data_IF_765703169185
#
_entry.id   IF_765703169185
#
_cell.length_a   1.000
_cell.length_b   1.000
_cell.length_c   1.000
_cell.angle_alpha   90.00
_cell.angle_beta   90.00
_cell.angle_gamma   90.00
#
_symmetry.space_group_name_H-M   'P 1'
#
loop_
_entity.id
_entity.type
_entity.pdbx_description
1 polymer ?
#
# COMPACT_ATOMS: atom_id res chain seq x y z
N UNK A 1 5.25 1.71 18.33
CA UNK A 1 6.49 1.36 18.51
C UNK A 1 6.80 1.10 16.96
N UNK A 2 7.59 2.54 16.48
CA UNK A 2 7.60 2.34 14.77
C UNK A 2 8.26 0.83 14.40
N UNK A 3 7.58 0.15 13.47
CA UNK A 3 8.04 -0.97 12.82
C UNK A 3 8.59 0.10 11.94
N UNK A 4 10.32 -0.13 11.63
CA UNK A 4 10.92 0.12 10.83
C UNK A 4 11.00 -0.98 9.78
N UNK A 5 9.80 -0.68 8.44
CA UNK A 5 9.70 -1.14 7.43
C UNK A 5 11.22 -1.19 6.59
N UNK A 6 11.09 -2.91 6.58
CA UNK A 6 12.49 -3.21 5.79
C UNK A 6 12.17 -4.10 4.46
N UNK A 7 11.32 -4.28 4.16
CA UNK A 7 10.81 -5.50 2.75
C UNK A 7 9.31 -5.18 2.43
N UNK A 8 9.59 -4.81 1.00
CA UNK A 8 8.51 -4.45 -0.09
C UNK A 8 8.51 -5.61 -0.76
N UNK A 9 6.99 -6.19 -1.10
CA UNK A 9 6.83 -6.55 -1.66
C UNK A 9 5.70 -5.85 -3.12
N UNK A 10 5.95 -5.64 -5.01
CA UNK A 10 5.49 -4.98 -5.80
C UNK A 10 4.89 -6.71 -6.73
N UNK A 11 3.23 -6.30 -5.85
CA UNK A 11 2.62 -7.09 -6.65
C UNK A 11 1.52 -6.99 -7.88
N UNK A 12 2.29 -7.72 -9.36
CA UNK A 12 1.29 -7.63 -9.93
C UNK A 12 1.29 -8.49 -10.85
N UNK A 13 0.17 -8.49 -11.90
CA UNK A 13 0.22 -9.46 -13.45
C UNK A 13 1.51 -9.31 -14.16
N UNK A 14 1.73 -11.13 -14.19
CA UNK A 14 3.11 -10.88 -14.96
C UNK A 14 3.46 -9.98 -16.43
N UNK A 15 1.97 -10.07 -17.13
CA UNK A 15 2.14 -8.90 -18.06
C UNK A 15 2.52 -7.66 -17.97
N UNK A 16 2.18 -7.03 -16.53
CA UNK A 16 2.35 -5.78 -16.05
C UNK A 16 3.52 -5.77 -15.36
N UNK A 17 4.52 -6.39 -15.58
CA UNK A 17 5.85 -6.73 -15.37
C UNK A 17 7.24 -5.31 -15.22
N UNK A 18 6.48 -5.13 -16.72
CA UNK A 18 7.63 -4.04 -17.29
C UNK A 18 7.13 -2.52 -16.96
N UNK A 19 5.69 -2.17 -16.91
CA UNK A 19 5.71 -1.10 -15.89
C UNK A 19 6.01 -0.74 -14.73
N UNK A 20 6.10 -1.65 -14.09
CA UNK A 20 6.66 -1.58 -12.55
C UNK A 20 8.27 -1.30 -12.10
N UNK A 21 8.58 -1.60 -13.71
CA UNK A 21 10.44 -1.67 -13.42
C UNK A 21 10.64 -0.28 -12.24
N UNK A 22 10.17 0.71 -12.84
CA UNK A 22 10.41 2.13 -12.44
C UNK A 22 10.10 2.03 -10.85
N UNK A 23 8.90 1.65 -10.77
CA UNK A 23 8.51 1.61 -9.25
C UNK A 23 9.51 0.56 -8.12
N UNK A 24 9.67 -0.95 -8.81
CA UNK A 24 10.85 -1.27 -7.98
C UNK A 24 12.20 -0.41 -8.13
N UNK A 25 12.53 -0.54 -9.01
CA UNK A 25 13.93 0.75 -9.14
C UNK A 25 14.06 0.99 -8.31
N UNK A 26 12.82 2.61 -8.32
CA UNK A 26 12.86 3.60 -6.80
C UNK A 26 13.04 2.77 -5.60
N UNK A 27 11.72 2.23 -5.11
CA UNK A 27 11.63 1.39 -4.39
C UNK A 27 13.22 0.84 -3.32
N UNK A 28 13.41 0.27 -3.90
CA UNK A 28 15.09 -1.02 -3.63
C UNK A 28 15.96 0.32 -3.19
N UNK A 29 16.15 1.90 -3.80
CA UNK A 29 16.98 2.34 -3.36
C UNK A 29 17.20 2.40 -1.67
N UNK A 30 15.87 1.80 -0.96
CA UNK A 30 15.97 2.14 0.37
C UNK A 30 15.30 1.02 1.06
N UNK A 31 14.50 0.09 0.53
CA UNK A 31 14.34 -1.21 0.97
C UNK A 31 14.59 -2.50 0.21
N UNK A 32 14.66 -3.09 1.13
CA UNK A 32 14.48 -5.06 0.19
C UNK A 32 13.05 -5.06 -0.48
N UNK A 33 13.21 -4.88 -2.05
CA UNK A 33 12.19 -4.55 -2.68
C UNK A 33 11.98 -5.93 -3.38
N UNK A 34 10.83 -6.57 -3.80
CA UNK A 34 10.72 -8.03 -4.42
C UNK A 34 9.54 -7.41 -5.25
N UNK A 35 10.01 -7.90 -6.58
CA UNK A 35 8.52 -7.80 -7.54
C UNK A 35 7.74 -9.35 -7.39
N UNK A 36 6.93 -9.37 -7.38
CA UNK A 36 5.92 -11.27 -7.15
C UNK A 36 4.65 -10.50 -7.63
N UNK A 37 4.77 -11.70 -8.76
CA UNK A 37 4.12 -12.24 -9.74
C UNK A 37 2.38 -12.65 -8.46
N UNK A 38 1.33 -12.34 -9.18
CA UNK A 38 0.00 -12.55 -8.35
C UNK A 38 -0.73 -14.32 -9.24
N UNK A 39 -0.88 -14.85 -8.58
CA UNK A 39 -1.49 -16.24 -8.14
C UNK A 39 -2.58 -16.14 -7.85
N UNK A 40 -3.42 -16.98 -7.26
CA UNK A 40 -4.54 -17.01 -6.13
C UNK A 40 -4.28 -17.49 -4.91
N UNK A 41 -3.53 -17.93 -4.40
CA UNK A 41 -2.37 -18.56 -3.19
C UNK A 41 -1.32 -17.56 -2.87
N UNK A 42 -1.24 -16.59 -3.61
CA UNK A 42 0.04 -15.68 -2.74
C UNK A 42 -0.15 -15.08 -1.70
N UNK A 43 -1.34 -14.83 -1.36
CA UNK A 43 -1.88 -13.84 0.17
C UNK A 43 -1.07 -14.06 0.86
N UNK A 44 -1.20 -15.21 1.34
CA UNK A 44 -0.45 -15.94 2.88
C UNK A 44 1.06 -15.41 2.87
N UNK A 45 1.88 -15.30 1.72
CA UNK A 45 3.39 -15.32 1.43
C UNK A 45 3.03 -14.12 1.65
N UNK A 46 2.84 -13.04 0.77
CA UNK A 46 2.75 -11.58 0.96
C UNK A 46 2.63 -11.10 2.68
N UNK A 47 1.33 -11.71 3.06
CA UNK A 47 1.80 -10.94 4.48
C UNK A 47 3.05 -11.35 5.56
N UNK A 48 4.23 -11.99 4.82
CA UNK A 48 5.31 -11.94 5.66
C UNK A 48 6.41 -10.48 5.06
N UNK A 49 5.32 -9.80 4.42
CA UNK A 49 6.70 -8.92 3.90
C UNK A 49 5.95 -7.59 4.95
N UNK A 50 7.17 -6.20 5.31
CA UNK A 50 6.28 -5.51 5.97
C UNK A 50 5.41 -4.66 5.14
N UNK A 51 5.56 -4.32 3.79
CA UNK A 51 4.54 -3.33 3.11
C UNK A 51 4.45 -4.11 1.62
N UNK A 52 3.19 -4.19 1.48
CA UNK A 52 2.29 -4.83 -0.13
C UNK A 52 1.95 -3.27 -0.79
N UNK A 53 2.80 -3.22 -2.38
CA UNK A 53 2.42 -2.20 -3.43
C UNK A 53 1.74 -2.82 -4.43
N UNK A 54 0.68 -2.43 -4.55
CA UNK A 54 -0.47 -3.90 -5.05
C UNK A 54 -0.92 -2.94 -6.88
N UNK A 55 -0.28 -3.60 -7.56
CA UNK A 55 -1.04 -2.68 -9.11
C UNK A 55 -1.91 -3.75 -9.52
N UNK A 56 -2.82 -3.57 -8.72
CA UNK A 56 -4.41 -4.78 -8.91
C UNK A 56 -5.47 -3.56 -8.51
N UNK A 57 -6.73 -4.00 -9.27
CA UNK A 57 -8.21 -3.53 -8.63
C UNK A 57 -7.54 -3.85 -7.34
N UNK A 58 -8.20 -3.05 -6.39
CA UNK A 58 -8.21 -2.81 -4.92
C UNK A 58 -9.37 -4.01 -4.83
N UNK A 59 -10.42 -4.20 -5.08
CA UNK A 59 -11.51 -5.33 -4.64
C UNK A 59 -10.81 -6.49 -5.09
N UNK A 60 -9.70 -7.13 -5.31
CA UNK A 60 -8.99 -8.06 -5.55
C UNK A 60 -8.25 -8.49 -4.15
N UNK A 61 -7.30 -6.93 -4.00
CA UNK A 61 -6.37 -6.92 -3.04
C UNK A 61 -6.77 -7.06 -1.56
N UNK A 62 -8.35 -6.09 -1.32
CA UNK A 62 -8.96 -6.39 -0.27
C UNK A 62 -9.31 -7.66 -0.12
N UNK A 63 -9.78 -8.68 -0.75
CA UNK A 63 -10.68 -9.89 -0.87
C UNK A 63 -9.53 -10.68 -0.30
N UNK A 64 -8.41 -10.92 -1.30
CA UNK A 64 -7.09 -11.43 -1.21
C UNK A 64 -6.53 -11.58 0.76
N UNK A 65 -6.41 -10.63 0.94
CA UNK A 65 -5.82 -10.11 2.26
C UNK A 65 -6.49 -10.33 3.72
N UNK A 66 -7.70 -10.24 3.40
CA UNK A 66 -9.41 -10.47 4.12
C UNK A 66 -8.79 -11.45 5.19
N UNK A 67 -8.90 -12.58 5.02
CA UNK A 67 -8.98 -13.59 5.71
C UNK A 67 -7.05 -13.89 6.49
N UNK A 68 -6.37 -12.80 6.16
CA UNK A 68 -5.14 -13.14 6.45
C UNK A 68 -4.87 -12.11 7.63
N UNK A 69 -5.99 -11.10 7.73
CA UNK A 69 -5.53 -9.89 8.69
C UNK A 69 -5.94 -10.04 10.16
N UNK A 70 -5.16 -9.59 11.25
CA UNK A 70 -4.90 -10.17 12.14
C UNK A 70 -5.25 -8.96 13.20
N UNK A 71 -4.25 -7.63 13.12
CA UNK A 71 -4.60 -6.32 13.39
C UNK A 71 -3.43 -5.61 12.57
N UNK A 72 -4.21 -4.09 12.94
CA UNK A 72 -3.67 -3.01 12.69
C UNK A 72 -2.11 -2.25 13.37
N UNK A 73 -1.73 -3.52 14.06
CA UNK A 73 -0.28 -3.40 14.82
C UNK A 73 0.55 -4.07 13.72
N UNK A 74 -0.07 -5.43 13.44
CA UNK A 74 1.21 -6.43 12.86
C UNK A 74 1.14 -6.74 11.57
N UNK A 75 -0.13 -6.44 10.85
CA UNK A 75 -0.56 -6.79 9.58
C UNK A 75 0.35 -5.72 8.79
N UNK A 76 0.87 -6.33 7.56
CA UNK A 76 1.62 -5.28 6.52
C UNK A 76 0.84 -3.99 6.05
N UNK A 77 1.90 -2.49 6.01
CA UNK A 77 0.97 -1.69 5.10
C UNK A 77 0.39 -1.92 3.46
N UNK A 78 -0.45 -1.60 3.30
CA UNK A 78 -1.14 -2.37 2.22
C UNK A 78 -0.97 -1.33 0.83
N UNK A 79 -0.83 -1.07 -0.13
CA UNK A 79 -0.66 0.28 -1.05
C UNK A 79 -1.34 -0.25 -2.01
N UNK A 80 -2.14 0.58 -2.88
CA UNK A 80 -2.71 0.09 -4.40
C UNK A 80 -2.04 1.05 -5.28
N UNK A 81 -1.51 1.23 -6.45
CA UNK A 81 -1.31 1.99 -7.59
C UNK A 81 -2.43 0.80 -8.33
N UNK A 82 -3.25 2.54 -9.27
CA UNK A 82 -4.12 2.57 -10.28
C UNK A 82 -3.44 2.42 -11.19
N UNK A 83 -4.65 1.43 -12.68
CA UNK A 83 -3.72 1.34 -13.65
C UNK A 83 -3.34 2.41 -14.24
N UNK A 84 -3.34 3.58 -14.32
CA UNK A 84 -3.32 4.68 -14.91
C UNK A 84 -1.37 5.08 -14.17
N UNK A 85 -1.10 4.21 -12.77
CA UNK A 85 0.06 4.64 -12.09
C UNK A 85 0.15 5.90 -11.81
N UNK A 86 -1.13 6.64 -11.64
CA UNK A 86 -1.58 8.30 -11.15
C UNK A 86 -1.13 8.39 -9.77
N UNK A 87 -1.66 7.46 -9.03
CA UNK A 87 -2.01 7.50 -7.68
C UNK A 87 -1.56 5.58 -6.63
N UNK A 88 -0.73 6.34 -5.62
CA UNK A 88 -0.60 5.19 -4.58
C UNK A 88 -1.55 5.59 -3.40
N UNK A 89 -2.44 4.76 -3.41
CA UNK A 89 -3.23 4.87 -2.69
C UNK A 89 -3.08 3.72 -1.27
N UNK A 90 -3.55 4.26 -0.22
CA UNK A 90 -3.05 3.54 1.22
C UNK A 90 -4.13 2.88 1.31
N UNK A 91 -4.34 1.66 1.69
CA UNK A 91 -5.40 1.32 2.38
C UNK A 91 -5.01 0.45 3.96
N UNK A 92 -4.06 0.19 3.97
CA UNK A 92 -3.61 -0.75 5.23
C UNK A 92 -2.61 -0.18 5.89
N UNK A 93 -2.29 0.32 6.96
CA UNK A 93 -0.91 0.54 7.62
C UNK A 93 -0.22 1.70 7.51
N UNK A 94 -1.19 2.89 7.28
CA UNK A 94 -0.60 4.10 7.23
C UNK A 94 0.41 4.74 7.79
N UNK A 95 0.71 4.73 9.13
CA UNK A 95 1.23 4.89 10.21
C UNK A 95 2.47 3.44 10.45
N UNK A 96 2.26 2.96 9.95
CA UNK A 96 3.43 1.85 9.60
C UNK A 96 4.08 1.47 8.68
N UNK A 97 4.28 2.78 7.81
CA UNK A 97 5.25 3.06 6.52
C UNK A 97 4.41 2.92 5.19
N UNK A 98 2.99 2.46 5.70
CA UNK A 98 2.61 2.62 4.46
C UNK A 98 2.39 4.65 3.35
N UNK A 99 1.84 5.51 4.74
CA UNK A 99 1.96 6.58 3.97
C UNK A 99 3.82 6.81 3.14
N UNK A 100 4.88 6.66 3.94
CA UNK A 100 5.92 6.89 3.91
C UNK A 100 6.35 6.06 2.70
N UNK A 101 5.91 4.96 2.30
CA UNK A 101 6.27 4.21 0.91
C UNK A 101 5.22 5.01 -0.04
N UNK A 102 4.13 5.97 -0.02
CA UNK A 102 3.45 6.40 -1.01
C UNK A 102 3.81 7.48 -1.32
N UNK A 103 4.62 8.41 -0.19
CA UNK A 103 4.90 9.25 -0.58
C UNK A 103 6.21 9.19 -0.96
N UNK A 104 7.06 8.74 -0.85
CA UNK A 104 8.37 7.96 -1.77
C UNK A 104 7.45 8.00 -3.59
N UNK A 105 6.51 6.94 -3.61
CA UNK A 105 6.33 7.10 -4.77
C UNK A 105 5.89 7.74 -5.45
N UNK A 106 5.55 9.09 -5.13
CA UNK A 106 5.38 10.42 -5.22
C UNK A 106 5.89 11.29 -5.75
N UNK A 107 7.62 10.63 -5.62
CA UNK A 107 8.87 11.19 -5.88
C UNK A 107 8.68 10.61 -7.46
N UNK A 108 8.11 9.70 -8.00
CA UNK A 108 8.11 9.10 -8.75
C UNK A 108 6.45 9.73 -10.40
N UNK A 109 6.54 10.25 -9.77
CA UNK A 109 4.99 10.62 -10.27
C UNK A 109 3.91 10.26 -9.77
N UNK A 110 3.88 9.04 -8.99
CA UNK A 110 2.36 8.16 -8.70
C UNK A 110 1.88 9.29 -7.50
N UNK A 111 1.10 9.68 -7.15
CA UNK A 111 0.36 10.60 -6.54
C UNK A 111 -0.02 9.78 -5.00
N UNK A 112 0.77 10.05 -4.30
CA UNK A 112 -0.11 9.29 -2.47
C UNK A 112 -1.53 9.91 -2.19
N UNK A 113 -1.97 8.54 -2.04
CA UNK A 113 -3.57 9.30 -1.70
C UNK A 113 -3.71 8.72 -0.01
N UNK A 114 -3.52 9.69 0.62
CA UNK A 114 -3.32 9.40 2.18
C UNK A 114 -4.64 9.84 2.56
N UNK A 115 -5.31 8.82 3.19
CA UNK A 115 -6.99 8.81 4.05
C UNK A 115 -6.90 9.30 5.50
N UNK A 116 -5.55 9.02 5.83
CA UNK A 116 -5.57 9.30 7.84
C UNK A 116 -6.06 10.17 8.12
N UNK A 117 -6.62 10.63 9.30
CA UNK A 117 -7.57 11.59 9.72
C UNK A 117 -6.72 12.16 10.87
N UNK A 118 -5.46 11.34 11.28
CA UNK A 118 -4.43 12.15 12.30
C UNK A 118 -3.40 13.17 11.40
N UNK A 119 -3.64 13.49 10.51
CA UNK A 119 -2.90 14.46 9.61
C UNK A 119 -4.11 15.63 9.83
N UNK A 120 -5.15 15.24 9.71
CA UNK A 120 -6.42 16.36 9.61
C UNK A 120 -6.50 17.41 10.30
N UNK A 121 -6.63 18.93 9.79
CA UNK A 121 -6.23 19.88 10.41
C UNK A 121 -7.53 20.87 10.74
N UNK A 122 -8.08 20.97 9.05
CA UNK A 122 -9.33 21.96 9.41
C UNK A 122 -10.23 21.58 7.89
N UNK A 123 -11.18 21.39 7.47
CA UNK A 123 -12.42 21.47 6.29
C UNK A 123 -13.23 20.05 6.63
N UNK A 124 -13.29 19.84 5.19
CA UNK A 124 -13.82 18.47 4.65
C UNK A 124 -13.70 17.15 4.12
N UNK A 125 -13.48 15.98 5.23
CA UNK A 125 -12.40 15.20 4.48
C UNK A 125 -13.66 13.89 3.82
N UNK A 126 -13.43 13.38 2.70
CA UNK A 126 -14.16 12.23 1.54
C UNK A 126 -13.07 11.30 2.31
N UNK A 127 -13.27 10.12 2.42
CA UNK A 127 -12.42 8.93 2.30
C UNK A 127 -12.93 7.47 3.06
N UNK A 128 -12.31 6.88 2.80
CA UNK A 128 -12.92 5.20 2.74
C UNK A 128 -12.17 4.74 3.75
N UNK A 129 -13.49 5.47 5.21
CA UNK A 129 -13.65 5.09 6.58
C UNK A 129 -13.50 6.22 7.24
N UNK A 130 -14.41 6.66 8.59
CA UNK A 130 -14.35 7.57 9.74
C UNK A 130 -14.77 7.63 10.70
N UNK A 131 -14.25 7.54 11.86
CA UNK A 131 -13.54 7.94 12.86
C UNK A 131 -15.38 7.75 14.26
N UNK A 132 -14.91 6.82 15.15
CA UNK A 132 -16.15 6.85 15.85
C UNK A 132 -16.23 7.83 16.68
N UNK A 133 -17.26 8.74 17.11
CA UNK A 133 -17.90 10.06 17.97
C UNK A 133 -16.94 11.57 17.38
N UNK A 134 -17.88 11.95 15.83
CA UNK A 134 -17.83 12.99 15.47
C UNK A 134 -18.82 13.44 14.60
N UNK A 135 -19.36 14.86 14.45
CA UNK A 135 -20.18 15.28 13.35
C UNK A 135 -18.95 16.06 12.01
N UNK A 136 -19.75 16.19 11.44
CA UNK A 136 -20.06 16.75 9.76
C UNK A 136 -19.07 18.41 10.43
#
# INVERSE_FOLDING_TARGET
MRVDLTSIAVLCFEKDKEKLSEVVAHLSKRWNTKLVFYDRKIWETLMRFDCIVAYLASGIVIRGISEFLRSKWIDPAVIVIDKPMKHAVVLLGGHHGGNEVAQHLSQIGIEAVITTAMEFGEGVAVGIGFRKNTTA
#
